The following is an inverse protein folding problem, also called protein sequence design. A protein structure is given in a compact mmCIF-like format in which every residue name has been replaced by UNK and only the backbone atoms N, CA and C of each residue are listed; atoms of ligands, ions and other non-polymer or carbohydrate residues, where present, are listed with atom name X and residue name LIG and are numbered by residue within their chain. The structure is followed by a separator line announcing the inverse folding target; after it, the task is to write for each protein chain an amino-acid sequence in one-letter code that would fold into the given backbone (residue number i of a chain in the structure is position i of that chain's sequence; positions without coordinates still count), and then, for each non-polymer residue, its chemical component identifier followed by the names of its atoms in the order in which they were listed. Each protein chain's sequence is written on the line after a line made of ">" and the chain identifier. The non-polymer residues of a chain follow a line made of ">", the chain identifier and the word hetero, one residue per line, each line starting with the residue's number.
data_IF_422260808743
#
_entry.id   IF_422260808743
#
_cell.length_a   1.000
_cell.length_b   1.000
_cell.length_c   1.000
_cell.angle_alpha   90.00
_cell.angle_beta   90.00
_cell.angle_gamma   90.00
#
_symmetry.space_group_name_H-M   'P 1'
#
loop_
_entity.id
_entity.type
_entity.pdbx_description
1 polymer ?
#
# COMPACT_ATOMS: atom_id res chain seq x y z
N UNK A 1 -4.07 17.04 1.12
CA UNK A 1 -3.90 17.37 -0.24
C UNK A 1 -3.11 18.84 -0.99
N UNK A 2 -3.50 19.77 -0.38
CA UNK A 2 -2.27 20.48 -0.46
C UNK A 2 -1.02 20.71 -1.13
N UNK A 3 -0.43 20.00 0.14
CA UNK A 3 1.37 19.54 0.08
C UNK A 3 1.84 18.96 -1.13
N UNK A 4 0.88 17.71 -1.24
CA UNK A 4 0.79 17.33 -3.24
C UNK A 4 0.14 17.67 -4.43
N UNK A 5 0.05 19.10 -4.13
CA UNK A 5 -0.35 19.92 -5.33
C UNK A 5 -1.48 18.94 -5.74
N UNK A 6 -2.42 18.84 -5.09
CA UNK A 6 -3.97 18.53 -5.48
C UNK A 6 -5.18 19.24 -4.98
N UNK A 7 -5.82 19.73 -6.24
CA UNK A 7 -7.19 20.14 -5.66
C UNK A 7 -8.15 19.24 -5.78
N UNK A 8 -8.66 18.93 -5.02
CA UNK A 8 -9.79 18.06 -5.27
C UNK A 8 -11.45 18.77 -5.47
N UNK A 9 -11.10 20.05 -5.95
CA UNK A 9 -12.83 20.65 -6.23
C UNK A 9 -12.49 20.80 -7.82
N UNK A 10 -11.65 20.44 -8.32
CA UNK A 10 -11.66 20.95 -9.46
C UNK A 10 -11.70 19.63 -10.87
N UNK A 11 -11.75 18.38 -10.22
CA UNK A 11 -11.95 17.53 -11.38
C UNK A 11 -12.68 16.56 -10.61
N UNK A 12 -12.84 16.10 -9.43
CA UNK A 12 -13.40 14.91 -8.61
C UNK A 12 -14.69 14.43 -9.55
N UNK A 13 -15.85 14.81 -10.16
CA UNK A 13 -16.85 14.79 -10.26
C UNK A 13 -17.12 13.73 -11.65
N UNK A 14 -15.69 13.85 -12.10
CA UNK A 14 -15.34 13.47 -14.23
C UNK A 14 -14.24 12.01 -14.00
N UNK A 15 -13.36 12.04 -13.17
CA UNK A 15 -12.09 11.34 -12.62
C UNK A 15 -12.31 9.90 -12.27
N UNK A 16 -12.19 8.81 -13.21
CA UNK A 16 -12.40 7.48 -12.39
C UNK A 16 -11.93 6.82 -11.01
N UNK A 17 -12.51 5.98 -10.20
CA UNK A 17 -11.76 6.07 -8.54
C UNK A 17 -10.08 5.39 -9.23
N UNK A 18 -9.66 4.61 -9.99
CA UNK A 18 -8.15 4.38 -10.68
C UNK A 18 -7.97 5.34 -10.90
N UNK A 19 -8.02 6.34 -11.66
CA UNK A 19 -7.39 7.72 -12.13
C UNK A 19 -6.81 8.32 -10.64
N UNK A 20 -8.08 8.86 -10.14
CA UNK A 20 -7.74 9.66 -8.84
C UNK A 20 -6.53 8.96 -7.76
N UNK A 21 -6.73 7.88 -8.08
CA UNK A 21 -5.81 7.08 -6.63
C UNK A 21 -4.56 6.72 -7.14
N UNK A 22 -4.04 6.90 -8.66
CA UNK A 22 -3.16 6.58 -9.22
C UNK A 22 -2.33 8.70 -9.02
N UNK A 23 -3.34 9.27 -9.48
CA UNK A 23 -3.04 10.60 -9.09
C UNK A 23 -2.37 10.93 -7.62
N UNK A 24 -3.36 10.77 -6.91
CA UNK A 24 -2.73 10.62 -5.36
C UNK A 24 -1.52 9.68 -4.74
N UNK A 25 -1.21 8.56 -5.47
CA UNK A 25 -0.07 7.83 -5.38
C UNK A 25 1.19 8.69 -5.80
N UNK A 26 1.06 8.97 -7.23
CA UNK A 26 2.08 9.54 -7.70
C UNK A 26 2.61 10.82 -6.93
N UNK A 27 1.56 11.80 -6.95
CA UNK A 27 1.89 13.13 -5.95
C UNK A 27 2.46 12.86 -4.71
N UNK A 28 2.24 11.42 -4.12
CA UNK A 28 2.74 11.36 -2.98
C UNK A 28 4.04 11.04 -2.75
N UNK A 29 4.22 10.28 -3.71
CA UNK A 29 5.61 9.51 -3.86
C UNK A 29 6.84 10.68 -4.62
N UNK A 30 6.29 11.31 -5.70
CA UNK A 30 6.61 13.15 -5.85
C UNK A 30 7.16 13.80 -4.32
N UNK A 31 6.24 14.04 -3.84
CA UNK A 31 6.64 14.96 -2.86
C UNK A 31 7.27 14.59 -1.82
N UNK A 32 7.20 13.59 -1.05
CA UNK A 32 7.35 13.04 0.16
C UNK A 32 8.88 11.51 -0.11
N UNK A 33 10.23 11.51 0.27
CA UNK A 33 11.06 11.25 0.38
C UNK A 33 10.99 9.58 1.04
N UNK A 34 11.29 9.05 0.46
CA UNK A 34 11.64 7.49 1.92
C UNK A 34 12.72 7.56 2.08
N UNK A 35 12.60 7.80 3.39
CA UNK A 35 14.07 7.83 4.12
C UNK A 35 13.89 6.93 5.82
N UNK A 36 15.50 6.90 6.12
CA UNK A 36 15.35 6.19 7.62
C UNK A 36 15.72 7.22 8.74
N UNK A 37 16.81 8.67 8.42
CA UNK A 37 17.16 9.35 9.04
C UNK A 37 16.93 8.90 10.70
N UNK A 38 15.79 9.26 11.01
CA UNK A 38 15.67 9.36 12.69
C UNK A 38 15.88 7.97 13.22
N UNK A 39 15.86 6.57 12.15
CA UNK A 39 16.52 5.25 12.72
C UNK A 39 17.99 5.61 12.78
N UNK A 40 18.48 6.21 11.92
CA UNK A 40 20.34 6.28 11.74
C UNK A 40 20.96 7.61 12.46
N UNK A 41 20.11 8.26 13.59
CA UNK A 41 20.34 9.28 13.96
C UNK A 41 19.86 8.98 15.80
N UNK A 42 19.10 7.66 15.98
CA UNK A 42 18.71 7.21 17.01
C UNK A 42 17.23 7.82 17.80
N UNK A 43 17.00 8.97 16.85
CA UNK A 43 15.17 9.36 17.53
C UNK A 43 14.34 8.43 17.29
N UNK A 44 13.08 8.92 17.51
CA UNK A 44 11.93 7.95 17.85
C UNK A 44 11.50 8.55 16.29
N UNK A 45 10.73 6.85 16.00
CA UNK A 45 9.53 7.02 15.34
C UNK A 45 7.75 6.80 15.16
N UNK A 46 7.56 7.49 14.87
CA UNK A 46 6.23 7.82 15.04
C UNK A 46 4.98 7.37 14.17
N UNK A 47 3.84 6.52 14.48
CA UNK A 47 2.64 6.27 13.52
C UNK A 47 1.75 7.00 14.05
N UNK A 48 1.38 8.15 14.73
CA UNK A 48 0.32 8.59 15.03
C UNK A 48 0.38 10.26 13.99
N UNK A 49 -1.09 10.75 13.76
CA UNK A 49 -1.36 11.41 12.43
C UNK A 49 -0.85 12.59 13.01
N UNK A 50 -0.74 13.22 13.97
CA UNK A 50 -0.01 14.65 14.38
C UNK A 50 1.22 14.50 14.58
N UNK A 51 1.88 13.48 14.83
CA UNK A 51 3.51 13.43 14.58
C UNK A 51 4.01 13.14 13.30
N UNK A 52 3.15 12.16 12.13
CA UNK A 52 3.11 12.16 10.77
C UNK A 52 3.32 13.00 9.84
N UNK A 53 1.75 14.41 10.39
CA UNK A 53 1.66 15.69 9.84
C UNK A 53 2.96 16.47 10.15
N UNK A 54 2.91 16.61 11.20
CA UNK A 54 4.45 17.49 12.11
C UNK A 54 5.98 17.19 10.94
N UNK A 55 6.27 16.08 11.04
CA UNK A 55 7.18 15.30 10.11
C UNK A 55 7.27 15.20 9.11
N UNK A 56 6.49 15.15 8.24
CA UNK A 56 6.20 15.20 7.02
C UNK A 56 5.85 16.68 6.19
N UNK A 57 5.23 17.63 6.91
CA UNK A 57 4.55 18.60 6.09
C UNK A 57 5.09 20.02 6.25
N UNK A 58 5.56 19.94 8.23
CA UNK A 58 6.12 21.20 8.87
C UNK A 58 7.83 20.97 8.30
N UNK A 59 8.05 19.58 8.78
CA UNK A 59 9.38 19.50 8.87
C UNK A 59 10.06 19.02 7.87
N UNK A 60 9.24 19.31 6.77
CA UNK A 60 9.74 18.82 5.09
C UNK A 60 10.18 17.47 5.38
N UNK A 61 10.05 16.50 6.04
CA UNK A 61 10.89 14.84 6.18
C UNK A 61 10.17 14.03 5.49
N UNK A 62 10.68 12.92 5.39
CA UNK A 62 10.29 11.63 4.89
C UNK A 62 10.08 10.76 6.10
N UNK A 63 9.88 9.30 5.66
CA UNK A 63 9.95 8.20 6.72
C UNK A 63 10.35 6.82 5.67
N UNK A 64 9.76 5.71 6.50
CA UNK A 64 9.88 4.18 5.91
C UNK A 64 8.37 3.68 5.85
N UNK A 65 8.32 2.44 5.67
CA UNK A 65 6.60 2.03 4.87
C UNK A 65 5.70 2.61 5.97
N UNK A 66 5.98 2.47 7.45
CA UNK A 66 4.54 2.70 8.22
C UNK A 66 4.51 4.33 8.04
N UNK A 67 5.30 5.11 8.57
CA UNK A 67 4.70 6.43 8.38
C UNK A 67 4.19 6.60 7.04
N UNK A 68 5.10 6.05 5.59
CA UNK A 68 4.25 6.77 4.40
C UNK A 68 2.88 6.24 4.17
N UNK A 69 2.74 4.81 4.46
CA UNK A 69 1.12 4.44 4.39
C UNK A 69 0.63 4.83 5.52
N UNK A 70 0.83 5.19 6.47
CA UNK A 70 0.04 5.64 7.41
C UNK A 70 -0.76 7.23 7.06
N UNK A 71 -0.20 7.71 6.50
CA UNK A 71 -0.25 9.22 6.27
C UNK A 71 -0.85 8.91 4.76
N UNK A 72 -0.45 7.76 4.01
CA UNK A 72 -1.46 7.86 2.65
C UNK A 72 -2.74 8.04 2.74
N UNK A 73 -3.26 6.09 3.54
CA UNK A 73 -4.27 6.02 4.45
C UNK A 73 -5.51 6.73 4.97
N UNK A 74 -4.74 7.68 5.70
CA UNK A 74 -5.41 9.00 6.46
C UNK A 74 -6.06 9.78 5.03
N UNK A 75 -4.71 10.66 4.07
CA UNK A 75 -5.45 11.05 3.00
C UNK A 75 -6.36 10.44 2.02
N UNK A 76 -6.37 9.21 1.65
CA UNK A 76 -7.35 8.43 1.11
C UNK A 76 -8.39 8.01 1.70
N UNK A 77 -8.60 8.44 3.35
CA UNK A 77 -9.79 7.96 3.57
C UNK A 77 -10.69 9.51 3.41
N UNK A 78 -9.71 10.23 3.89
CA UNK A 78 -10.15 11.87 3.53
C UNK A 78 -10.67 12.13 2.20
N UNK A 79 -9.52 11.55 1.42
CA UNK A 79 -10.85 11.42 -0.23
C UNK A 79 -11.68 10.91 -0.85
N UNK A 80 -12.33 9.91 -0.20
CA UNK A 80 -13.46 8.96 0.24
C UNK A 80 -13.20 7.42 -0.66
N UNK A 81 -11.85 7.32 -0.32
CA UNK A 81 -11.73 5.67 -0.49
C UNK A 81 -11.95 5.12 0.88
N UNK A 82 -11.94 3.42 0.87
CA UNK A 82 -12.24 2.74 1.80
C UNK A 82 -10.77 2.00 2.25
N UNK A 83 -9.27 2.85 2.37
CA UNK A 83 -8.09 1.84 2.67
C UNK A 83 -8.11 0.99 3.74
N UNK A 84 -7.38 -0.28 3.54
CA UNK A 84 -7.30 -1.09 4.64
C UNK A 84 -5.92 -1.48 4.82
N UNK A 85 -5.34 -1.28 5.76
CA UNK A 85 -4.09 -1.70 6.17
C UNK A 85 -3.66 -3.17 6.06
N UNK A 86 -2.80 -3.40 5.55
CA UNK A 86 -1.92 -4.88 5.21
C UNK A 86 -0.89 -4.85 5.19
N UNK A 87 -0.26 -6.35 6.15
CA UNK A 87 1.27 -6.19 6.57
C UNK A 87 2.05 -6.97 5.19
N UNK A 88 2.52 -6.96 4.76
CA UNK A 88 3.74 -7.53 3.67
C UNK A 88 5.02 -8.28 4.56
N UNK A 89 4.95 -9.18 3.81
CA UNK A 89 6.80 -9.50 3.93
C UNK A 89 7.95 -9.75 2.33
N UNK A 90 9.15 -9.06 2.80
CA UNK A 90 9.33 -9.01 1.59
C UNK A 90 10.03 -9.73 1.61
N UNK A 91 10.30 -10.78 0.58
CA UNK A 91 10.96 -11.95 0.13
C UNK A 91 12.38 -11.49 -0.33
N UNK A 92 12.98 -11.16 0.28
CA UNK A 92 15.03 -10.65 -0.08
C UNK A 92 15.37 -11.91 0.87
N UNK A 93 15.98 -12.55 0.12
CA UNK A 93 16.91 -13.86 1.03
C UNK A 93 16.35 -15.13 1.72
N UNK A 94 16.84 -15.78 1.77
CA UNK A 94 16.32 -16.97 2.15
C UNK A 94 14.99 -17.04 2.98
N UNK A 95 14.48 -17.70 2.84
CA UNK A 95 12.78 -17.69 3.45
C UNK A 95 12.68 -17.45 4.93
N UNK A 96 13.34 -18.39 5.54
CA UNK A 96 13.53 -17.82 7.45
C UNK A 96 13.42 -16.37 7.93
N UNK A 97 13.81 -15.75 7.10
CA UNK A 97 14.35 -14.04 7.09
C UNK A 97 12.94 -13.17 6.81
N UNK A 98 11.72 -14.08 6.15
CA UNK A 98 10.89 -13.20 5.63
C UNK A 98 9.72 -12.87 6.68
N UNK A 99 10.00 -11.78 7.35
CA UNK A 99 9.34 -10.89 8.30
C UNK A 99 8.14 -10.25 7.69
N UNK A 100 7.23 -9.93 9.09
CA UNK A 100 5.94 -9.02 8.52
C UNK A 100 6.85 -7.63 8.41
N UNK A 101 7.33 -7.65 8.05
CA UNK A 101 8.11 -6.05 8.34
C UNK A 101 7.55 -4.71 7.40
N UNK A 102 6.40 -5.25 6.21
CA UNK A 102 6.51 -4.09 5.25
C UNK A 102 4.88 -3.83 5.73
N UNK A 103 4.59 -3.07 5.33
CA UNK A 103 2.87 -1.83 5.61
C UNK A 103 2.73 -1.55 3.85
N UNK A 104 1.67 -1.92 3.49
CA UNK A 104 0.97 -1.65 2.33
C UNK A 104 -0.71 -1.51 2.24
N UNK A 105 -1.32 -0.96 1.06
CA UNK A 105 -2.78 -0.77 1.50
C UNK A 105 -3.52 -1.13 0.32
N UNK A 106 -4.50 -1.90 0.67
CA UNK A 106 -5.51 -2.41 0.40
C UNK A 106 -6.31 -1.19 -0.22
N UNK A 107 -6.89 -0.93 -1.57
CA UNK A 107 -7.71 0.49 -1.07
C UNK A 107 -8.88 0.05 -2.48
N UNK A 108 -10.35 0.18 -1.61
CA UNK A 108 -11.71 0.13 -3.12
C UNK A 108 -11.80 1.62 -3.33
N UNK A 109 -12.56 1.16 -4.51
CA UNK A 109 -12.95 2.75 -5.33
C UNK A 109 -14.14 3.48 -4.39
N UNK A 110 -13.87 4.74 -4.44
CA UNK A 110 -14.64 5.59 -3.99
C UNK A 110 -15.88 5.69 -4.70
N UNK A 111 -17.09 5.55 -3.35
CA UNK A 111 -18.28 5.19 -3.29
C UNK A 111 -19.16 4.35 -2.66
N UNK A 112 -17.64 3.00 -2.43
CA UNK A 112 -18.25 2.46 -0.91
C UNK A 112 -18.20 3.03 0.42
N UNK A 113 -19.21 3.60 0.72
CA UNK A 113 -19.36 3.72 2.29
C UNK A 113 -18.52 2.63 3.34
N UNK A 114 -17.32 2.61 3.75
CA UNK A 114 -17.23 1.72 4.37
C UNK A 114 -15.90 2.57 5.40
N UNK A 115 -16.52 3.59 6.52
CA UNK A 115 -15.81 4.03 7.45
C UNK A 115 -16.06 2.78 8.65
N UNK A 116 -14.53 2.22 8.64
CA UNK A 116 -14.01 1.26 9.11
C UNK A 116 -12.28 1.24 9.14
N UNK A 117 -11.62 1.25 10.07
CA UNK A 117 -10.66 0.17 10.72
C UNK A 117 -11.33 -0.86 10.52
N UNK A 118 -11.02 -1.57 9.56
CA UNK A 118 -12.04 -3.19 9.68
C UNK A 118 -11.20 -4.03 10.67
N UNK A 119 -11.98 -4.09 11.59
CA UNK A 119 -11.11 -5.15 12.61
C UNK A 119 -11.70 -6.36 11.83
N UNK A 120 -10.26 -7.67 11.54
CA UNK A 120 -10.01 -8.52 11.19
C UNK A 120 -11.13 -9.09 11.34
N UNK A 121 -11.99 -9.49 10.36
CA UNK A 121 -13.73 -10.38 10.16
C UNK A 121 -14.88 -9.49 9.75
N UNK A 122 -14.61 -9.60 8.76
CA UNK A 122 -15.57 -9.32 7.67
C UNK A 122 -15.01 -9.89 6.33
N UNK A 123 -15.70 -11.54 5.75
CA UNK A 123 -16.13 -11.36 4.05
C UNK A 123 -16.82 -11.06 3.76
N UNK A 124 -16.46 -10.13 2.46
CA UNK A 124 -17.47 -9.59 1.42
C UNK A 124 -17.42 -10.55 0.97
N UNK A 125 -18.37 -11.40 -0.07
CA UNK A 125 -18.65 -12.29 -1.40
C UNK A 125 -18.10 -11.00 -2.31
N UNK A 126 -17.37 -11.37 -3.11
CA UNK A 126 -17.39 -9.94 -3.93
C UNK A 126 -18.16 -10.14 -5.48
N UNK A 127 -18.87 -9.45 -5.97
CA UNK A 127 -20.08 -8.89 -7.12
C UNK A 127 -19.25 -7.99 -7.98
N UNK A 128 -19.52 -7.43 -9.49
CA UNK A 128 -18.53 -7.48 -10.38
C UNK A 128 -18.33 -6.26 -10.12
N UNK A 129 -18.61 -5.34 -9.14
CA UNK A 129 -18.06 -3.75 -8.94
C UNK A 129 -17.20 -3.45 -7.95
N UNK A 130 -16.72 -4.57 -7.23
CA UNK A 130 -15.78 -4.73 -6.10
C UNK A 130 -14.52 -4.02 -6.69
N UNK A 131 -13.80 -3.05 -7.14
CA UNK A 131 -12.67 -2.71 -7.68
C UNK A 131 -11.99 -2.15 -6.49
N UNK A 132 -11.21 -3.25 -6.76
CA UNK A 132 -9.66 -3.02 -5.16
C UNK A 132 -8.59 -3.06 -6.03
N UNK A 133 -7.45 -2.34 -5.76
CA UNK A 133 -5.82 -2.20 -5.97
C UNK A 133 -5.51 -2.24 -4.76
N UNK A 134 -4.14 -2.81 -5.05
CA UNK A 134 -2.80 -2.60 -4.07
C UNK A 134 -2.03 -1.18 -4.19
N UNK A 135 -2.26 -0.19 -3.32
CA UNK A 135 -1.53 0.96 -3.10
C UNK A 135 -0.55 0.80 -2.05
N UNK A 136 0.79 0.85 -2.71
CA UNK A 136 1.94 1.39 -1.66
C UNK A 136 2.73 2.45 -1.87
N UNK A 137 3.02 3.65 -1.05
CA UNK A 137 3.98 4.63 -1.22
C UNK A 137 5.42 4.34 -0.09
N UNK A 138 5.03 3.73 0.32
CA UNK A 138 6.18 3.13 1.08
C UNK A 138 7.20 1.99 1.02
N UNK A 139 7.53 1.73 -0.11
CA UNK A 139 8.41 0.20 0.31
C UNK A 139 9.73 1.12 -0.67
N UNK A 140 9.77 1.95 -1.05
CA UNK A 140 11.24 3.02 -1.00
C UNK A 140 11.47 2.70 -2.86
N UNK A 141 12.63 2.44 -2.90
CA UNK A 141 13.06 2.35 -4.53
C UNK A 141 12.38 1.76 -5.76
N UNK A 142 12.67 0.63 -5.33
CA UNK A 142 11.69 -0.35 -6.24
C UNK A 142 10.09 -0.49 -5.53
N UNK A 143 9.30 0.48 -5.14
CA UNK A 143 7.71 0.38 -4.96
C UNK A 143 7.16 0.58 -6.39
N UNK A 144 5.75 0.28 -6.10
CA UNK A 144 5.22 0.69 -7.24
C UNK A 144 4.76 2.38 -6.93
N UNK A 145 4.98 2.70 -8.70
CA UNK A 145 5.05 3.85 -8.81
C UNK A 145 3.65 4.41 -9.02
N UNK A 146 2.53 3.45 -9.55
CA UNK A 146 1.12 3.32 -9.20
C UNK A 146 0.72 2.39 -8.92
N UNK A 147 -0.62 2.79 -8.77
CA UNK A 147 -1.61 1.05 -7.99
C UNK A 147 -1.79 0.21 -8.78
N UNK A 148 -1.64 -1.33 -8.43
CA UNK A 148 -1.97 -2.21 -9.17
C UNK A 148 -3.14 -3.06 -8.86
N UNK A 149 -4.27 -3.35 -9.49
CA UNK A 149 -5.19 -3.98 -9.73
C UNK A 149 -5.37 -5.67 -8.90
N UNK A 150 -6.20 -5.38 -7.28
CA UNK A 150 -5.91 -6.71 -6.59
C UNK A 150 -6.55 -7.47 -7.33
N UNK A 151 -6.25 -8.36 -8.67
CA UNK A 151 -6.75 -9.53 -8.67
C UNK A 151 -5.87 -10.48 -8.91
N UNK A 152 -6.04 -11.87 -9.37
CA UNK A 152 -4.40 -12.95 -9.38
C UNK A 152 -4.78 -12.43 -11.28
N UNK A 153 -3.54 -12.56 -11.51
CA UNK A 153 -3.00 -12.27 -13.01
C UNK A 153 -2.69 -10.98 -13.53
N UNK A 154 -3.30 -9.82 -12.64
CA UNK A 154 -2.91 -8.64 -12.94
C UNK A 154 -1.08 -8.30 -13.10
N UNK A 155 -0.70 -7.60 -14.16
CA UNK A 155 0.26 -6.94 -14.24
C UNK A 155 -0.04 -5.73 -15.01
N UNK A 156 1.07 -4.80 -14.48
CA UNK A 156 1.49 -3.29 -14.90
C UNK A 156 2.92 -2.81 -15.32
N UNK A 157 3.27 -1.89 -16.37
CA UNK A 157 4.48 -1.86 -16.27
C UNK A 157 4.45 -0.25 -16.21
N UNK A 158 5.12 -0.16 -14.67
CA UNK A 158 5.90 1.21 -14.58
C UNK A 158 7.38 1.66 -14.36
N UNK A 159 7.34 2.57 -15.25
CA UNK A 159 9.00 2.80 -14.81
C UNK A 159 9.93 2.19 -15.60
N UNK A 160 9.47 1.37 -16.88
CA UNK A 160 10.32 -0.14 -17.49
C UNK A 160 10.85 -0.78 -16.09
N UNK A 161 9.76 -1.00 -15.45
CA UNK A 161 9.63 -2.18 -14.37
C UNK A 161 8.59 -2.83 -14.17
N UNK A 162 8.16 -4.02 -14.76
CA UNK A 162 6.96 -4.76 -14.96
C UNK A 162 6.96 -5.54 -13.62
N UNK A 163 5.58 -5.23 -13.01
CA UNK A 163 4.88 -5.73 -12.02
C UNK A 163 3.74 -6.92 -12.22
N UNK A 164 3.52 -7.98 -11.60
CA UNK A 164 2.39 -8.89 -11.81
C UNK A 164 2.11 -9.25 -10.08
N UNK A 165 1.25 -9.39 -10.12
CA UNK A 165 0.26 -9.68 -8.57
C UNK A 165 -0.56 -11.19 -9.27
N UNK A 166 0.35 -12.11 -7.98
CA UNK A 166 -0.37 -13.77 -8.04
C UNK A 166 -1.12 -13.90 -6.76
N UNK A 167 -2.25 -15.21 -6.65
CA UNK A 167 -2.53 -15.58 -5.73
C UNK A 167 -1.89 -16.97 -5.44
N UNK A 168 -0.79 -17.20 -4.49
CA UNK A 168 -0.54 -18.15 -3.78
C UNK A 168 -1.02 -18.75 -2.26
N UNK A 169 -1.95 -19.14 -2.17
CA UNK A 169 -3.05 -19.60 -1.56
C UNK A 169 -3.56 -18.79 -0.98
N UNK A 170 -3.65 -18.52 0.08
CA UNK A 170 -4.12 -17.36 1.00
C UNK A 170 -2.90 -15.83 0.78
N UNK A 171 -2.44 -16.00 0.13
CA UNK A 171 -1.23 -14.80 0.22
C UNK A 171 -1.89 -13.94 -1.50
N UNK A 172 -1.09 -13.02 -1.32
CA UNK A 172 -0.60 -12.05 -2.84
C UNK A 172 0.57 -11.98 -2.32
N UNK A 173 1.08 -12.37 -3.82
CA UNK A 173 2.43 -12.01 -4.06
C UNK A 173 2.47 -10.67 -5.11
N UNK A 174 3.15 -9.79 -4.92
CA UNK A 174 3.53 -9.12 -5.94
C UNK A 174 4.95 -9.18 -5.95
N UNK A 175 5.38 -9.28 -7.79
CA UNK A 175 6.16 -9.67 -8.18
C UNK A 175 6.90 -8.64 -9.36
N UNK A 176 8.24 -8.32 -9.34
CA UNK A 176 8.63 -7.44 -10.69
C UNK A 176 9.49 -8.24 -11.31
N UNK A 177 9.64 -7.88 -12.25
CA UNK A 177 11.20 -7.85 -13.66
C UNK A 177 11.45 -6.52 -14.24
N UNK A 178 12.37 -6.41 -14.67
CA UNK A 178 13.13 -5.46 -15.44
C UNK A 178 12.47 -5.94 -16.83
N UNK A 179 12.04 -4.80 -17.68
CA UNK A 179 11.37 -5.03 -18.79
C UNK A 179 12.32 -4.88 -20.25
N UNK A 180 13.35 -4.53 -19.57
CA UNK A 180 14.35 -4.66 -20.49
C UNK A 180 15.27 -5.91 -20.64
N UNK A 181 14.75 -6.97 -20.35
CA UNK A 181 15.57 -8.33 -20.72
C UNK A 181 16.76 -8.69 -19.60
N UNK A 182 17.52 -7.75 -19.12
CA UNK A 182 18.51 -8.56 -18.63
C UNK A 182 18.35 -8.42 -16.96
N UNK A 183 18.49 -9.93 -16.65
CA UNK A 183 18.21 -10.38 -15.25
C UNK A 183 18.91 -9.81 -14.52
N UNK A 184 19.00 -8.71 -13.81
CA UNK A 184 19.43 -7.94 -12.53
C UNK A 184 19.59 -9.18 -11.60
N UNK A 185 20.75 -10.05 -10.84
CA UNK A 185 21.10 -10.91 -10.04
C UNK A 185 20.02 -10.44 -9.32
N UNK A 186 19.05 -11.59 -8.74
CA UNK A 186 18.21 -11.33 -7.47
C UNK A 186 17.01 -10.34 -7.53
N UNK A 187 16.46 -9.89 -8.73
CA UNK A 187 15.28 -9.70 -9.02
C UNK A 187 13.62 -10.32 -8.66
N UNK A 188 13.90 -11.30 -8.45
CA UNK A 188 12.25 -11.88 -7.82
C UNK A 188 12.11 -11.87 -6.28
N UNK A 189 11.69 -10.04 -6.46
CA UNK A 189 11.21 -9.41 -5.08
C UNK A 189 9.73 -9.91 -4.70
N UNK A 190 9.46 -10.86 -4.45
CA UNK A 190 8.04 -10.87 -4.43
C UNK A 190 7.29 -10.66 -2.85
N UNK A 191 6.26 -9.72 -2.84
CA UNK A 191 5.68 -9.83 -1.48
C UNK A 191 4.67 -10.05 -0.88
N UNK A 192 4.53 -10.84 -0.30
CA UNK A 192 3.43 -11.70 0.46
C UNK A 192 2.58 -10.82 1.18
N UNK A 193 1.48 -10.79 1.00
CA UNK A 193 0.48 -9.96 1.93
C UNK A 193 -0.66 -11.06 2.73
N UNK A 194 -0.50 -11.35 3.90
CA UNK A 194 -1.62 -12.43 4.36
C UNK A 194 -2.82 -11.26 5.04
N UNK A 195 -3.87 -11.68 4.82
CA UNK A 195 -5.01 -11.51 5.70
C UNK A 195 -4.75 -12.37 6.93
N UNK A 196 -5.02 -11.69 8.42
CA UNK A 196 -4.91 -12.08 9.40
C UNK A 196 -6.10 -13.10 9.63
N UNK A 197 -5.06 -14.19 10.64
CA UNK A 197 -6.45 -15.71 10.52
C UNK A 197 -7.28 -15.48 12.04
N UNK A 198 -8.55 -15.05 12.31
CA UNK A 198 -9.44 -15.12 13.12
C UNK A 198 -9.18 -16.34 13.76
N UNK A 199 -9.07 -16.57 14.85
CA UNK A 199 -8.60 -17.81 15.50
C UNK A 199 -9.88 -18.54 15.58
N UNK A 200 -10.39 -19.74 14.95
CA UNK A 200 -11.30 -20.36 15.02
C UNK A 200 -11.70 -20.74 16.44
N UNK A 201 -12.86 -20.57 17.01
CA UNK A 201 -13.71 -20.47 18.41
C UNK A 201 -14.52 -21.71 17.85
N UNK A 202 -14.10 -22.55 18.16
CA UNK A 202 -15.08 -24.08 18.33
C UNK A 202 -13.81 -25.15 18.90
N UNK A 203 -13.95 -25.76 19.95
CA UNK A 203 -14.92 -26.28 20.94
C UNK A 203 -15.38 -25.70 22.21
N UNK A 204 -16.72 -25.73 22.32
CA UNK A 204 -17.81 -25.72 23.68
C UNK A 204 -17.07 -27.42 23.94
N UNK A 205 -17.01 -26.59 25.75
CA UNK A 205 -17.48 -27.62 26.42
C UNK A 205 -18.40 -29.16 26.42
N UNK A 206 -18.40 -30.13 26.72
CA UNK A 206 -18.88 -31.27 27.33
C UNK A 206 -17.71 -32.38 27.89
#
# INVERSE_FOLDING_TARGET
>A
MTRIGLDETANAARETPFARLSRMHVAHRETFLFENLSIQTGGAVSVRLPDLERKFLDERRGGYCFEHNTLFAAALADAGFAPVTLLGRVRRGPPERWCRTHMVLKVRGAGVKGTAVQRAGVQSAAGPDDECWLADVGFGGLGLLEPIPLRDGASSLQGGIEYTLRRDGHLWVLSMRDAGGDAMPGTSRSRIISRRRTPNRCSAAR
#
